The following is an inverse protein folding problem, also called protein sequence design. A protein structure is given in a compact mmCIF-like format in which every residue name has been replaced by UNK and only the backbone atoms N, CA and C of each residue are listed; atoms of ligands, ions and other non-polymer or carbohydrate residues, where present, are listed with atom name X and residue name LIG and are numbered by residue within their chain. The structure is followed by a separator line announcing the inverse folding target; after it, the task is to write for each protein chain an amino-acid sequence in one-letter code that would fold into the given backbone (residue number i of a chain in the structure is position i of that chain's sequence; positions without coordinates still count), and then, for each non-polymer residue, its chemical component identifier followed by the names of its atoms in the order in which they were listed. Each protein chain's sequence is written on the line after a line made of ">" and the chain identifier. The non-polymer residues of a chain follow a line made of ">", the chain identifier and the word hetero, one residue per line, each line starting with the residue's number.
data_IF_901830354974
#
_entry.id   IF_901830354974
#
_cell.length_a   1.000
_cell.length_b   1.000
_cell.length_c   1.000
_cell.angle_alpha   90.00
_cell.angle_beta   90.00
_cell.angle_gamma   90.00
#
_symmetry.space_group_name_H-M   'P 1'
#
loop_
_entity.id
_entity.type
_entity.pdbx_description
1 polymer ?
#
# COMPACT_ATOMS: atom_id res chain seq x y z
N UNK A 1 -3.03 -34.90 3.69
CA UNK A 1 -3.35 -32.81 3.05
C UNK A 1 -2.63 -32.29 4.53
N UNK A 2 -2.76 -32.47 5.76
CA UNK A 2 -2.29 -32.13 7.13
C UNK A 2 -0.66 -32.35 6.89
N UNK A 3 -0.05 -33.38 6.59
CA UNK A 3 1.24 -33.62 6.36
C UNK A 3 2.14 -32.75 5.10
N UNK A 4 1.19 -32.17 4.28
CA UNK A 4 1.63 -31.56 3.15
C UNK A 4 2.04 -29.96 3.61
N UNK A 5 0.52 -29.44 4.60
CA UNK A 5 1.35 -28.39 4.84
C UNK A 5 2.21 -27.88 6.19
N UNK A 6 2.16 -28.70 6.54
CA UNK A 6 3.23 -28.70 7.78
C UNK A 6 4.84 -28.68 7.08
N UNK A 7 5.23 -29.76 6.19
CA UNK A 7 6.45 -29.86 5.14
C UNK A 7 6.57 -28.31 4.97
N UNK A 8 5.68 -27.73 4.18
CA UNK A 8 5.75 -26.25 3.89
C UNK A 8 6.49 -25.25 4.23
N UNK A 9 6.00 -25.21 5.42
CA UNK A 9 6.65 -24.25 6.22
C UNK A 9 7.73 -24.36 6.99
N UNK A 10 8.27 -25.42 7.04
CA UNK A 10 9.23 -25.55 7.81
C UNK A 10 10.52 -25.38 6.86
N UNK A 11 10.55 -25.69 5.43
CA UNK A 11 11.39 -25.33 3.98
C UNK A 11 11.33 -23.67 3.98
N UNK A 12 10.87 -23.15 4.32
CA UNK A 12 11.01 -21.60 3.74
C UNK A 12 12.36 -20.85 4.25
N UNK A 13 12.53 -20.98 5.47
CA UNK A 13 14.16 -20.36 5.74
C UNK A 13 15.31 -20.78 4.87
N UNK A 14 15.60 -22.26 4.72
CA UNK A 14 16.64 -22.50 3.95
C UNK A 14 16.63 -21.79 2.27
N UNK A 15 18.09 -21.21 2.40
CA UNK A 15 18.09 -20.57 1.14
C UNK A 15 19.00 -22.11 0.00
N UNK A 16 18.40 -21.75 -0.95
CA UNK A 16 18.79 -23.08 -1.74
C UNK A 16 19.83 -23.14 -2.86
N UNK A 17 20.12 -21.64 -2.70
CA UNK A 17 22.00 -21.42 -3.14
C UNK A 17 22.68 -21.02 -2.42
N UNK A 18 22.44 -21.54 -1.03
CA UNK A 18 23.85 -21.26 -0.09
C UNK A 18 24.48 -22.60 -0.49
N UNK A 19 25.69 -22.38 -0.38
CA UNK A 19 27.03 -23.23 0.34
C UNK A 19 26.37 -23.42 1.70
N UNK A 20 27.19 -24.98 1.80
CA UNK A 20 27.21 -25.19 3.15
C UNK A 20 28.60 -24.86 4.18
N UNK A 21 28.33 -23.88 5.01
CA UNK A 21 29.05 -23.39 5.69
C UNK A 21 29.58 -24.54 6.42
N UNK A 22 31.10 -24.19 7.21
CA UNK A 22 31.39 -25.44 8.53
C UNK A 22 29.90 -25.70 9.91
N UNK A 23 29.62 -24.26 9.97
CA UNK A 23 28.57 -23.83 10.83
C UNK A 23 26.84 -24.46 10.85
N UNK A 24 26.75 -24.61 9.63
CA UNK A 24 25.81 -25.15 9.06
C UNK A 24 25.34 -26.52 8.83
N UNK A 25 26.83 -27.30 8.98
CA UNK A 25 27.12 -28.49 9.17
C UNK A 25 27.22 -28.86 10.46
N UNK A 26 27.81 -28.60 11.10
CA UNK A 26 27.83 -28.17 12.78
C UNK A 26 26.36 -28.12 13.48
N UNK A 27 25.68 -26.96 13.05
CA UNK A 27 23.95 -26.73 13.43
C UNK A 27 23.52 -28.52 13.16
N UNK A 28 23.84 -28.51 11.99
CA UNK A 28 23.02 -30.28 11.14
C UNK A 28 23.43 -31.39 12.09
N UNK A 29 24.67 -31.37 12.74
CA UNK A 29 25.16 -32.82 13.43
C UNK A 29 24.50 -32.19 14.82
N UNK A 30 24.29 -31.17 15.38
CA UNK A 30 23.10 -30.84 16.50
C UNK A 30 22.00 -31.35 16.99
N UNK A 31 21.32 -30.73 15.47
CA UNK A 31 20.12 -31.68 15.48
C UNK A 31 19.70 -32.55 14.74
N UNK A 32 20.54 -33.31 14.68
CA UNK A 32 20.61 -34.89 14.37
C UNK A 32 19.57 -36.02 15.96
N UNK A 33 19.53 -35.19 17.35
CA UNK A 33 18.57 -35.16 18.01
C UNK A 33 17.25 -35.69 17.87
N UNK A 34 16.90 -35.05 17.04
CA UNK A 34 15.45 -34.75 16.63
C UNK A 34 14.96 -35.81 15.26
N UNK A 35 15.08 -37.12 15.28
CA UNK A 35 15.19 -37.87 14.33
C UNK A 35 13.87 -38.20 12.90
N UNK A 36 13.17 -37.37 13.49
CA UNK A 36 12.07 -37.45 12.69
C UNK A 36 11.72 -36.00 11.55
N UNK A 37 11.91 -35.34 11.83
CA UNK A 37 11.81 -33.99 11.26
C UNK A 37 13.12 -33.54 10.19
N UNK A 38 14.39 -34.41 10.80
CA UNK A 38 15.47 -34.07 10.01
C UNK A 38 15.41 -34.80 8.78
N UNK A 39 14.81 -35.86 8.67
CA UNK A 39 15.11 -36.81 8.00
C UNK A 39 13.93 -36.66 6.25
N UNK A 40 12.79 -36.14 6.45
CA UNK A 40 11.85 -35.37 5.64
C UNK A 40 12.29 -33.71 4.59
N UNK A 41 13.57 -33.10 5.71
CA UNK A 41 14.03 -32.53 5.47
C UNK A 41 15.05 -32.35 4.14
N UNK A 42 16.14 -33.71 4.89
CA UNK A 42 17.19 -34.00 4.39
C UNK A 42 16.81 -34.70 2.63
N UNK A 43 15.60 -35.06 2.58
CA UNK A 43 15.07 -35.96 1.12
C UNK A 43 14.78 -34.82 0.23
N UNK A 44 13.89 -33.72 0.73
CA UNK A 44 13.01 -32.90 0.31
C UNK A 44 14.21 -31.81 -0.61
N UNK A 45 14.78 -31.23 0.52
CA UNK A 45 15.68 -29.89 0.47
C UNK A 45 16.75 -30.42 -1.42
N UNK A 46 16.92 -31.27 -1.34
CA UNK A 46 17.94 -31.68 -2.46
C UNK A 46 17.31 -31.48 -3.85
N UNK A 47 15.90 -32.15 -3.83
CA UNK A 47 14.73 -31.73 -5.02
C UNK A 47 14.35 -30.60 -5.46
N UNK A 48 14.34 -29.77 -4.33
CA UNK A 48 13.94 -28.46 -4.65
C UNK A 48 15.33 -27.77 -4.97
N UNK A 49 16.06 -27.73 -4.47
CA UNK A 49 17.61 -27.61 -5.47
C UNK A 49 17.80 -27.62 -6.77
N UNK A 50 17.61 -28.90 -7.23
CA UNK A 50 17.40 -29.42 -8.66
C UNK A 50 16.04 -28.86 -9.34
N UNK A 51 15.26 -28.73 -8.73
CA UNK A 51 14.37 -28.22 -9.63
C UNK A 51 14.36 -26.45 -9.86
N UNK A 52 14.61 -25.58 -8.51
CA UNK A 52 15.03 -24.28 -8.75
C UNK A 52 16.29 -24.45 -9.99
N UNK A 53 17.74 -24.88 -10.06
CA UNK A 53 18.28 -24.86 -10.48
C UNK A 53 17.73 -25.25 -12.25
N UNK A 54 17.19 -26.51 -12.35
CA UNK A 54 16.03 -26.94 -13.75
C UNK A 54 15.68 -25.45 -14.25
N UNK A 55 14.52 -24.48 -13.54
CA UNK A 55 13.89 -23.22 -13.68
C UNK A 55 15.16 -22.90 -14.14
N UNK A 56 15.96 -22.01 -13.86
CA UNK A 56 16.70 -20.68 -13.75
C UNK A 56 17.97 -21.58 -15.37
N UNK A 57 18.16 -22.81 -15.80
CA UNK A 57 19.01 -23.34 -16.95
C UNK A 57 18.33 -22.85 -18.49
N UNK A 58 16.83 -23.45 -17.59
CA UNK A 58 15.52 -23.24 -18.70
C UNK A 58 15.17 -21.64 -18.79
N UNK A 59 15.18 -20.64 -18.03
CA UNK A 59 14.75 -19.55 -18.46
C UNK A 59 16.09 -18.67 -19.09
N UNK A 60 17.50 -19.12 -18.76
CA UNK A 60 18.39 -18.81 -19.70
C UNK A 60 18.65 -19.25 -20.69
N UNK A 61 18.23 -20.72 -21.27
CA UNK A 61 18.01 -20.58 -22.57
C UNK A 61 16.78 -20.65 -23.13
N UNK A 62 15.90 -20.26 -22.80
CA UNK A 62 14.65 -20.09 -23.11
C UNK A 62 14.76 -18.05 -23.61
N UNK A 63 15.56 -17.50 -23.16
CA UNK A 63 15.21 -16.06 -23.29
C UNK A 63 15.58 -15.26 -24.54
N UNK A 64 16.77 -16.14 -25.28
CA UNK A 64 17.58 -15.34 -26.49
C UNK A 64 16.43 -15.74 -27.68
N UNK A 65 15.74 -16.99 -27.08
CA UNK A 65 14.67 -17.39 -28.29
C UNK A 65 13.31 -16.69 -28.32
N UNK A 66 13.07 -15.84 -29.91
CA UNK A 66 11.97 -15.16 -30.50
C UNK A 66 10.80 -16.56 -29.99
N UNK A 67 11.09 -17.51 -30.66
CA UNK A 67 9.78 -19.00 -31.23
C UNK A 67 9.20 -19.33 -29.70
N UNK A 68 10.22 -19.11 -29.09
CA UNK A 68 10.08 -19.75 -27.36
C UNK A 68 9.33 -18.76 -26.33
N UNK A 69 9.26 -17.52 -26.62
CA UNK A 69 8.60 -16.76 -26.00
C UNK A 69 7.22 -16.98 -25.36
N UNK A 70 6.39 -18.16 -25.65
CA UNK A 70 5.20 -18.10 -24.81
C UNK A 70 5.74 -19.47 -23.67
N UNK A 71 6.62 -20.06 -24.32
CA UNK A 71 7.18 -21.15 -22.92
C UNK A 71 8.39 -20.32 -22.29
N UNK A 72 8.78 -19.54 -22.53
CA UNK A 72 9.64 -18.33 -20.93
C UNK A 72 8.29 -18.00 -20.40
N UNK A 73 7.22 -17.55 -21.18
CA UNK A 73 6.07 -17.19 -20.00
C UNK A 73 5.57 -17.94 -18.88
N UNK A 74 5.69 -19.51 -20.02
CA UNK A 74 4.83 -20.28 -19.08
C UNK A 74 5.78 -21.14 -18.21
N UNK A 75 7.30 -21.24 -18.52
CA UNK A 75 8.45 -21.76 -17.30
C UNK A 75 8.06 -20.39 -16.51
N UNK A 76 8.35 -19.40 -16.66
CA UNK A 76 8.24 -18.37 -15.14
C UNK A 76 7.08 -18.22 -14.43
N UNK A 77 5.82 -18.65 -15.33
CA UNK A 77 4.49 -19.03 -14.53
C UNK A 77 4.60 -19.94 -13.62
N UNK A 78 4.86 -20.70 -13.89
CA UNK A 78 5.52 -22.34 -12.99
C UNK A 78 6.57 -21.94 -12.02
N UNK A 79 7.87 -21.21 -11.97
CA UNK A 79 8.24 -20.90 -11.06
C UNK A 79 7.43 -19.80 -10.24
N UNK A 80 6.68 -18.69 -10.37
CA UNK A 80 6.22 -18.03 -9.25
C UNK A 80 4.94 -19.46 -8.81
N UNK A 81 4.08 -20.17 -9.19
CA UNK A 81 3.30 -20.89 -8.78
C UNK A 81 4.36 -21.92 -7.79
N UNK A 82 5.48 -22.01 -8.34
CA UNK A 82 6.38 -23.09 -7.08
C UNK A 82 6.81 -22.26 -5.90
N UNK A 83 7.13 -20.99 -6.19
CA UNK A 83 7.43 -19.94 -5.22
C UNK A 83 6.15 -19.67 -4.08
N UNK A 84 4.46 -19.64 -4.68
CA UNK A 84 4.09 -19.23 -3.79
C UNK A 84 3.45 -20.59 -3.22
N UNK A 85 3.21 -21.87 -3.85
CA UNK A 85 3.01 -23.18 -2.90
C UNK A 85 4.09 -23.59 -2.19
N UNK A 86 5.36 -23.25 -1.76
CA UNK A 86 6.00 -23.72 -1.49
C UNK A 86 6.72 -22.65 0.14
N UNK A 87 5.86 -21.15 -0.39
CA UNK A 87 6.16 -20.14 -0.16
C UNK A 87 7.94 -19.29 0.32
N UNK A 88 8.57 -19.80 -1.00
CA UNK A 88 10.23 -20.02 -0.99
C UNK A 88 10.13 -18.11 -1.71
N UNK A 89 10.51 -17.26 -0.61
CA UNK A 89 10.29 -15.85 -0.55
C UNK A 89 11.82 -15.34 -1.58
N UNK A 90 13.48 -15.90 -0.88
CA UNK A 90 14.19 -16.15 -1.29
C UNK A 90 14.59 -16.23 -2.83
N UNK A 91 14.29 -17.62 -3.29
CA UNK A 91 13.73 -17.75 -5.01
C UNK A 91 13.21 -16.84 -5.66
N UNK A 92 11.82 -16.13 -4.93
CA UNK A 92 11.01 -15.57 -5.59
C UNK A 92 11.68 -13.97 -6.41
N UNK A 93 12.63 -13.36 -5.03
CA UNK A 93 13.11 -12.51 -5.28
C UNK A 93 14.46 -12.77 -6.59
N UNK A 94 15.31 -13.38 -6.23
CA UNK A 94 16.27 -13.96 -7.33
C UNK A 94 15.37 -14.24 -8.96
N UNK A 95 14.42 -14.89 -8.55
CA UNK A 95 13.83 -15.01 -10.04
C UNK A 95 13.27 -13.37 -10.50
N UNK A 96 12.77 -12.98 -9.66
CA UNK A 96 12.53 -11.35 -9.95
C UNK A 96 13.68 -10.43 -10.51
N UNK A 97 15.41 -10.43 -10.05
CA UNK A 97 15.97 -10.23 -10.48
C UNK A 97 16.64 -10.56 -11.52
N UNK A 98 16.52 -11.75 -12.13
CA UNK A 98 17.08 -12.69 -13.52
C UNK A 98 15.98 -12.29 -14.33
N UNK A 99 14.78 -11.71 -13.98
CA UNK A 99 13.69 -11.22 -15.24
C UNK A 99 13.96 -10.00 -15.50
N UNK A 100 14.60 -9.17 -14.67
CA UNK A 100 14.57 -8.09 -14.67
C UNK A 100 15.63 -7.67 -15.39
N UNK A 101 17.04 -8.60 -15.37
CA UNK A 101 18.26 -8.65 -16.39
C UNK A 101 17.70 -9.59 -17.91
N UNK A 102 17.20 -9.86 -17.61
CA UNK A 102 16.49 -10.20 -18.93
C UNK A 102 15.80 -9.30 -19.99
N UNK A 103 15.08 -8.98 -19.26
CA UNK A 103 14.74 -7.20 -20.23
C UNK A 103 15.05 -6.74 -20.23
N UNK A 104 16.27 -6.07 -19.47
CA UNK A 104 17.64 -5.24 -19.79
C UNK A 104 18.12 -5.35 -20.90
N UNK A 105 18.85 -6.71 -20.76
CA UNK A 105 19.59 -7.66 -22.02
C UNK A 105 18.63 -7.06 -23.18
N UNK A 106 17.09 -7.77 -23.00
CA UNK A 106 16.74 -7.28 -24.63
C UNK A 106 16.53 -6.28 -25.00
N UNK A 107 16.20 -5.09 -24.20
CA UNK A 107 16.33 -3.97 -24.27
C UNK A 107 17.60 -3.03 -25.03
N UNK A 108 18.97 -3.50 -24.26
CA UNK A 108 20.17 -3.44 -25.02
C UNK A 108 20.92 -3.83 -25.84
N UNK A 109 19.90 -5.18 -26.23
CA UNK A 109 20.14 -5.99 -27.80
C UNK A 109 19.26 -6.07 -28.70
N UNK A 110 18.99 -5.18 -29.32
CA UNK A 110 17.66 -4.50 -29.69
C UNK A 110 17.83 -5.11 -31.52
N UNK A 111 18.93 -5.17 -31.70
CA UNK A 111 19.41 -5.40 -33.43
C UNK A 111 20.02 -7.12 -33.42
N UNK A 112 20.05 -7.42 -32.51
CA UNK A 112 20.72 -8.99 -32.55
C UNK A 112 19.06 -10.08 -33.16
N UNK A 113 19.51 -10.90 -34.32
CA UNK A 113 18.79 -11.70 -35.46
C UNK A 113 18.08 -12.47 -33.89
N UNK A 114 17.24 -13.24 -33.87
CA UNK A 114 16.59 -14.40 -33.34
C UNK A 114 16.20 -14.15 -31.91
N UNK A 115 16.42 -13.06 -31.27
CA UNK A 115 15.82 -12.32 -29.89
C UNK A 115 14.73 -11.77 -30.27
N UNK A 116 14.19 -11.86 -29.23
CA UNK A 116 12.56 -11.34 -28.51
C UNK A 116 12.42 -9.77 -29.37
N UNK A 117 11.60 -9.50 -29.93
CA UNK A 117 11.09 -8.09 -30.38
C UNK A 117 10.47 -7.18 -29.23
N UNK A 118 10.23 -6.68 -28.70
CA UNK A 118 9.32 -5.79 -27.79
C UNK A 118 8.61 -4.64 -28.55
N UNK A 119 8.61 -4.82 -30.34
CA UNK A 119 7.98 -3.75 -31.19
C UNK A 119 6.84 -4.76 -31.52
N UNK A 120 7.03 -5.95 -30.99
CA UNK A 120 5.92 -6.94 -31.23
C UNK A 120 4.75 -6.60 -30.81
N UNK A 121 3.56 -6.52 -30.78
CA UNK A 121 2.42 -6.43 -29.53
C UNK A 121 2.17 -7.89 -29.52
N UNK A 122 2.71 -8.66 -29.62
CA UNK A 122 1.83 -9.96 -29.31
C UNK A 122 3.21 -10.89 -27.91
N UNK A 123 4.69 -9.95 -27.88
CA UNK A 123 5.77 -9.94 -27.16
C UNK A 123 5.46 -8.65 -26.00
N UNK A 124 4.83 -7.87 -26.55
CA UNK A 124 4.63 -6.83 -25.53
C UNK A 124 3.42 -7.12 -24.48
N UNK A 125 2.28 -7.79 -25.01
CA UNK A 125 0.93 -8.46 -23.89
C UNK A 125 1.87 -9.71 -23.07
N UNK A 126 2.25 -10.33 -23.88
CA UNK A 126 2.95 -11.55 -22.99
C UNK A 126 3.99 -11.11 -22.13
N UNK A 127 4.78 -10.35 -22.10
CA UNK A 127 5.72 -10.18 -21.29
C UNK A 127 4.84 -8.72 -20.11
N UNK A 128 3.55 -8.48 -20.13
CA UNK A 128 2.95 -7.42 -19.64
C UNK A 128 2.21 -8.26 -18.69
N UNK A 129 1.62 -9.79 -18.94
CA UNK A 129 0.92 -10.58 -18.68
C UNK A 129 2.23 -11.20 -17.24
N UNK A 130 3.15 -12.10 -17.82
CA UNK A 130 4.14 -12.09 -17.01
C UNK A 130 4.74 -11.08 -15.77
N UNK A 131 4.30 -9.72 -15.83
CA UNK A 131 4.92 -8.58 -14.81
C UNK A 131 3.57 -8.88 -14.26
N UNK A 132 2.35 -9.17 -14.52
CA UNK A 132 1.16 -8.65 -13.66
C UNK A 132 1.34 -9.95 -12.52
N UNK A 133 1.62 -11.15 -12.96
CA UNK A 133 1.92 -12.52 -12.43
C UNK A 133 2.55 -12.80 -11.35
N UNK A 134 4.00 -11.63 -11.71
CA UNK A 134 4.95 -11.05 -10.96
C UNK A 134 4.61 -10.61 -9.56
N UNK A 135 3.48 -9.59 -9.86
CA UNK A 135 2.84 -8.53 -8.79
C UNK A 135 1.90 -9.46 -8.00
N UNK A 136 1.02 -10.09 -8.44
CA UNK A 136 0.03 -11.18 -8.08
C UNK A 136 0.95 -11.92 -6.65
N UNK A 137 1.79 -12.26 -7.23
CA UNK A 137 2.78 -13.29 -6.79
C UNK A 137 3.52 -13.06 -5.32
N UNK A 138 3.67 -11.49 -5.64
CA UNK A 138 4.68 -10.62 -4.82
C UNK A 138 3.65 -10.23 -3.65
N UNK A 139 2.41 -9.66 -3.83
CA UNK A 139 1.55 -9.51 -3.07
C UNK A 139 0.81 -10.85 -1.82
N UNK A 140 0.57 -11.89 -3.00
CA UNK A 140 0.49 -13.07 -2.17
C UNK A 140 1.41 -13.23 -1.13
N UNK A 141 2.79 -13.25 -1.60
CA UNK A 141 3.98 -13.49 -0.77
C UNK A 141 4.12 -12.84 0.60
N UNK A 142 3.43 -11.18 0.78
CA UNK A 142 3.46 -10.46 1.41
C UNK A 142 4.48 -9.33 1.51
N UNK A 143 5.18 -9.68 0.32
CA UNK A 143 6.76 -9.14 -0.43
C UNK A 143 6.70 -7.65 -0.94
N UNK A 144 6.20 -6.82 0.25
CA UNK A 144 5.53 -5.28 -0.31
C UNK A 144 6.72 -4.82 -0.63
N UNK A 145 8.08 -4.79 -0.63
CA UNK A 145 8.73 -4.19 -1.19
C UNK A 145 9.24 -4.42 -3.10
N UNK A 146 8.99 -6.00 -3.02
CA UNK A 146 9.65 -6.71 -4.44
C UNK A 146 8.25 -5.99 -4.82
N UNK A 147 6.72 -6.46 -4.26
CA UNK A 147 5.40 -5.63 -4.72
C UNK A 147 5.80 -4.39 -5.56
N UNK A 148 6.17 -3.29 -4.66
CA UNK A 148 6.49 -2.10 -5.15
C UNK A 148 7.34 -1.67 -6.47
N UNK A 149 8.83 -2.82 -6.53
CA UNK A 149 9.79 -2.49 -7.38
C UNK A 149 9.12 -3.42 -8.43
N UNK A 150 7.62 -4.44 -8.83
CA UNK A 150 7.30 -5.06 -9.62
C UNK A 150 6.52 -3.96 -10.08
N UNK A 151 5.72 -2.80 -9.40
CA UNK A 151 4.74 -1.78 -9.97
C UNK A 151 5.56 -0.74 -10.63
N UNK A 152 6.95 -0.71 -10.34
CA UNK A 152 7.74 0.20 -11.03
C UNK A 152 7.87 -0.18 -12.34
N UNK A 153 8.48 -1.41 -12.35
CA UNK A 153 8.74 -2.08 -13.67
C UNK A 153 7.59 -2.35 -14.45
N UNK A 154 6.39 -1.99 -14.16
CA UNK A 154 5.61 -2.35 -15.22
C UNK A 154 5.41 -1.45 -15.58
N UNK A 155 5.24 -0.19 -14.60
CA UNK A 155 5.31 1.72 -14.88
C UNK A 155 6.09 2.01 -15.96
N UNK A 156 7.90 1.57 -16.19
CA UNK A 156 8.97 1.58 -16.71
C UNK A 156 8.43 1.13 -17.94
N UNK A 157 8.11 -0.35 -18.24
CA UNK A 157 7.70 -0.94 -19.03
C UNK A 157 5.91 -0.23 -20.10
N UNK A 158 5.36 0.10 -19.95
CA UNK A 158 4.04 1.03 -20.15
C UNK A 158 5.19 2.58 -20.81
N UNK A 159 5.46 2.94 -19.91
CA UNK A 159 6.39 4.15 -20.53
C UNK A 159 7.51 4.08 -21.50
N UNK A 160 8.24 2.85 -21.89
CA UNK A 160 9.31 2.31 -22.69
C UNK A 160 8.22 1.59 -23.91
N UNK A 161 7.35 0.98 -23.85
CA UNK A 161 5.97 0.83 -24.69
C UNK A 161 5.35 1.73 -25.35
N UNK A 162 5.32 3.04 -24.90
CA UNK A 162 4.05 3.56 -25.09
C UNK A 162 2.40 3.43 -25.34
N UNK A 163 2.17 2.65 -24.87
CA UNK A 163 0.92 1.81 -24.46
C UNK A 163 0.60 1.12 -23.23
N UNK A 164 -0.77 1.94 -23.65
CA UNK A 164 -1.56 1.13 -21.96
C UNK A 164 -2.30 -0.40 -21.97
N UNK A 165 -2.10 -1.19 -21.14
CA UNK A 165 -1.54 -2.30 -21.14
C UNK A 165 -3.96 -2.47 -21.24
N UNK A 166 -4.74 -3.50 -21.45
CA UNK A 166 -5.79 -3.84 -21.52
C UNK A 166 -6.62 -3.24 -20.19
N UNK A 167 -7.47 -2.80 -20.19
CA UNK A 167 -8.39 -2.14 -19.00
C UNK A 167 -8.40 -2.72 -18.00
N UNK A 168 -8.65 -4.60 -18.42
CA UNK A 168 -8.65 -5.39 -17.14
C UNK A 168 -7.06 -5.40 -16.13
N UNK A 169 -6.03 -5.31 -17.03
CA UNK A 169 -5.16 -5.55 -16.36
C UNK A 169 -4.76 -3.90 -15.60
N UNK A 170 -5.20 -2.91 -15.92
CA UNK A 170 -4.68 -1.36 -15.57
C UNK A 170 -5.98 -1.38 -13.82
N UNK A 171 -6.76 -1.82 -14.18
CA UNK A 171 -8.34 -2.20 -12.97
C UNK A 171 -7.29 -3.19 -11.75
N UNK A 172 -6.58 -4.16 -12.29
CA UNK A 172 -5.43 -4.75 -11.51
C UNK A 172 -4.16 -3.98 -10.88
N UNK A 173 -3.95 -3.18 -11.80
CA UNK A 173 -2.43 -2.64 -11.85
C UNK A 173 -2.87 -1.64 -10.40
N UNK A 174 -4.24 -0.69 -10.82
CA UNK A 174 -4.91 0.44 -9.75
C UNK A 174 -5.04 -0.06 -8.32
N UNK A 175 -5.55 -1.86 -8.33
CA UNK A 175 -6.13 -2.44 -7.28
C UNK A 175 -4.75 -2.75 -6.26
N UNK A 176 -3.55 -3.48 -7.03
CA UNK A 176 -2.41 -4.31 -6.04
C UNK A 176 -1.94 -2.80 -5.85
N UNK A 177 -1.77 -1.26 -6.42
CA UNK A 177 -1.18 0.01 -6.24
C UNK A 177 -1.78 0.41 -5.23
N UNK A 178 -3.43 0.35 -4.88
CA UNK A 178 -3.73 0.76 -3.61
C UNK A 178 -3.33 -0.18 -2.18
N UNK A 179 -3.05 -1.70 -2.25
CA UNK A 179 -2.77 -2.56 -1.03
C UNK A 179 -1.58 -2.15 -0.89
N UNK A 180 -0.44 -1.86 -1.71
CA UNK A 180 0.86 -1.41 -1.57
C UNK A 180 1.09 -0.11 -0.39
N UNK A 181 0.18 0.81 -1.21
CA UNK A 181 0.11 2.73 -0.50
C UNK A 181 -0.17 2.55 0.68
N UNK A 182 -1.45 1.85 0.86
CA UNK A 182 -2.27 1.52 2.04
C UNK A 182 -0.70 0.96 3.44
N UNK A 183 -0.80 -0.19 3.08
CA UNK A 183 0.38 -1.10 3.57
C UNK A 183 2.05 0.07 4.16
N UNK A 184 2.32 0.94 3.12
CA UNK A 184 3.08 1.85 3.14
C UNK A 184 2.87 2.89 3.97
N UNK A 185 1.38 2.87 4.15
CA UNK A 185 1.45 4.07 5.30
C UNK A 185 0.79 5.62 4.23
N UNK A 186 1.04 5.38 2.58
CA UNK A 186 0.87 6.69 1.95
C UNK A 186 -0.21 7.04 1.67
N UNK A 187 -1.03 7.51 2.96
CA UNK A 187 -2.93 7.60 2.89
C UNK A 187 -3.00 8.18 1.17
N UNK A 188 -2.69 9.49 1.26
CA UNK A 188 -3.01 10.23 0.16
C UNK A 188 -2.82 9.75 -1.62
N UNK A 189 -1.66 8.78 -1.62
CA UNK A 189 -1.76 7.90 -2.80
C UNK A 189 -2.19 6.79 -2.95
N UNK A 190 -2.92 6.64 -1.72
CA UNK A 190 -3.56 5.41 -1.76
C UNK A 190 -5.09 5.97 -2.09
N UNK A 191 -5.49 7.01 -1.30
CA UNK A 191 -7.00 7.44 -2.00
C UNK A 191 -6.70 7.92 -3.39
N UNK A 192 -6.17 8.43 -4.10
CA UNK A 192 -5.50 8.90 -5.40
C UNK A 192 -5.92 7.14 -6.11
N UNK A 193 -4.78 6.33 -5.64
CA UNK A 193 -5.07 4.83 -6.32
C UNK A 193 -7.02 4.16 -6.57
N UNK A 194 -7.29 4.51 -5.06
CA UNK A 194 -8.51 4.44 -5.38
C UNK A 194 -9.44 5.39 -6.17
N UNK A 195 -9.43 6.44 -6.30
CA UNK A 195 -10.36 7.10 -6.91
C UNK A 195 -9.92 6.51 -9.07
N UNK A 196 -8.83 6.13 -9.16
CA UNK A 196 -8.07 5.78 -10.52
C UNK A 196 -8.71 4.21 -10.89
N UNK A 197 -8.72 3.77 -9.93
CA UNK A 197 -9.64 2.36 -9.67
C UNK A 197 -10.95 2.48 -10.09
N UNK A 198 -11.81 2.75 -9.08
CA UNK A 198 -13.20 3.55 -9.81
C UNK A 198 -13.31 4.21 -11.16
N UNK A 199 -12.67 4.86 -11.51
CA UNK A 199 -12.82 5.53 -12.59
C UNK A 199 -12.34 4.63 -13.99
N UNK A 200 -11.45 3.56 -13.77
CA UNK A 200 -11.24 2.58 -14.96
C UNK A 200 -12.11 1.60 -14.96
N UNK A 201 -12.62 0.92 -13.60
CA UNK A 201 -13.82 0.11 -13.51
C UNK A 201 -15.62 0.49 -13.99
N UNK A 202 -15.45 2.18 -13.83
CA UNK A 202 -16.81 2.60 -14.31
C UNK A 202 -16.87 2.61 -15.86
N UNK A 203 -15.98 2.56 -16.39
CA UNK A 203 -15.28 3.07 -17.83
C UNK A 203 -15.65 2.12 -19.04
N UNK A 204 -14.91 1.16 -18.01
CA UNK A 204 -14.48 -0.10 -18.61
C UNK A 204 -15.11 -1.46 -18.63
N UNK A 205 -15.59 -1.39 -17.42
CA UNK A 205 -16.21 -3.06 -16.54
C UNK A 205 -17.66 -3.06 -16.94
N UNK A 206 -18.23 -3.44 -18.13
CA UNK A 206 -19.50 -3.23 -18.42
C UNK A 206 -20.82 -4.39 -17.54
N UNK A 207 -19.70 -5.18 -16.70
CA UNK A 207 -20.23 -6.20 -16.23
C UNK A 207 -20.40 -6.04 -14.58
N UNK A 208 -20.13 -4.51 -14.28
CA UNK A 208 -19.99 -3.93 -12.57
C UNK A 208 -21.55 -4.23 -12.19
N UNK A 209 -21.36 -4.93 -11.18
CA UNK A 209 -23.08 -5.02 -10.32
C UNK A 209 -22.86 -3.39 -9.71
N UNK A 210 -24.36 -2.58 -8.86
CA UNK A 210 -24.38 -1.87 -8.74
C UNK A 210 -23.76 -2.27 -7.25
N UNK A 211 -23.51 -3.29 -6.26
CA UNK A 211 -22.76 -3.92 -5.34
C UNK A 211 -21.62 -3.39 -5.09
N UNK A 212 -20.76 -3.45 -6.50
CA UNK A 212 -19.43 -3.79 -6.62
C UNK A 212 -18.94 -2.21 -7.00
N UNK A 213 -20.32 -1.71 -7.47
CA UNK A 213 -19.92 0.09 -7.67
C UNK A 213 -20.11 0.76 -6.08
N UNK A 214 -21.39 0.34 -5.36
CA UNK A 214 -21.29 0.40 -3.63
C UNK A 214 -19.45 0.14 -3.33
N UNK A 215 -18.98 -0.70 -3.25
CA UNK A 215 -18.19 -1.01 -2.51
C UNK A 215 -16.92 0.09 -3.28
N UNK A 216 -16.65 0.04 -4.30
CA UNK A 216 -15.28 1.05 -4.74
C UNK A 216 -15.59 2.61 -4.48
N UNK A 217 -16.93 2.98 -4.59
CA UNK A 217 -17.13 4.03 -4.08
C UNK A 217 -17.47 4.47 -2.72
N UNK A 218 -17.41 3.36 -2.18
CA UNK A 218 -16.91 3.38 -0.51
C UNK A 218 -15.85 3.53 -0.19
N UNK A 219 -14.81 2.34 -1.11
CA UNK A 219 -13.62 2.43 -0.87
C UNK A 219 -12.97 4.10 -0.96
N UNK A 220 -13.42 4.67 -1.57
CA UNK A 220 -12.76 5.51 -2.81
C UNK A 220 -12.83 6.36 -1.13
N UNK A 221 -14.26 6.69 -0.42
CA UNK A 221 -14.78 7.69 0.18
C UNK A 221 -13.77 7.71 1.77
N UNK A 222 -13.85 6.15 2.39
CA UNK A 222 -12.99 6.05 3.06
C UNK A 222 -11.59 6.42 3.12
N UNK A 223 -11.15 5.88 1.97
CA UNK A 223 -9.44 6.04 1.78
C UNK A 223 -9.54 7.64 1.62
N UNK A 224 -10.37 8.80 1.16
CA UNK A 224 -10.24 10.24 1.24
C UNK A 224 -10.33 10.73 2.98
N UNK A 225 -11.14 9.81 3.40
CA UNK A 225 -11.24 10.32 5.11
C UNK A 225 -10.18 10.11 5.69
N UNK A 226 -9.63 9.03 5.40
CA UNK A 226 -7.98 8.49 5.61
C UNK A 226 -6.72 9.64 5.83
N UNK A 227 -7.12 10.63 4.98
CA UNK A 227 -5.83 11.13 4.39
C UNK A 227 -5.73 12.16 5.57
N UNK A 228 -4.66 12.50 6.50
CA UNK A 228 -4.45 13.44 7.15
C UNK A 228 -4.52 15.15 6.37
N UNK A 229 -4.93 15.73 7.78
CA UNK A 229 -5.63 16.92 7.31
C UNK A 229 -4.34 17.80 7.47
N UNK A 230 -3.17 17.45 7.74
CA UNK A 230 -1.94 18.11 7.52
C UNK A 230 -1.01 17.45 7.19
N UNK A 231 -0.02 18.07 6.92
CA UNK A 231 1.42 17.36 6.39
C UNK A 231 2.37 17.30 7.26
N UNK A 232 2.57 15.86 7.61
CA UNK A 232 3.71 15.33 8.36
C UNK A 232 5.00 15.89 8.55
N UNK A 233 5.68 17.02 9.37
CA UNK A 233 6.99 17.09 9.17
C UNK A 233 7.63 15.96 9.58
N UNK A 234 9.13 15.81 8.83
CA UNK A 234 10.05 15.16 9.11
C UNK A 234 10.85 15.28 10.49
N UNK A 235 10.71 14.73 11.13
CA UNK A 235 11.59 14.60 12.40
C UNK A 235 13.35 15.46 12.09
N UNK A 236 13.72 15.12 11.15
CA UNK A 236 14.80 15.38 10.51
C UNK A 236 15.18 17.09 9.61
N UNK A 237 14.03 17.54 9.89
CA UNK A 237 13.92 19.29 9.05
C UNK A 237 14.18 19.19 7.16
N UNK A 238 14.22 20.17 7.46
CA UNK A 238 14.80 20.59 5.65
C UNK A 238 15.92 19.72 5.17
N UNK A 239 16.63 18.79 5.77
CA UNK A 239 17.53 18.26 4.73
C UNK A 239 17.30 16.90 4.10
N UNK A 240 16.05 17.08 4.12
CA UNK A 240 15.21 15.09 3.64
C UNK A 240 14.42 15.63 2.79
N UNK A 241 13.93 17.38 2.86
CA UNK A 241 13.09 17.51 1.56
C UNK A 241 12.98 17.37 0.02
N UNK A 242 14.21 17.21 -0.43
CA UNK A 242 14.31 17.02 -1.51
C UNK A 242 14.23 15.45 -1.82
N UNK A 243 14.61 14.21 -0.99
CA UNK A 243 14.85 12.89 -1.08
C UNK A 243 12.98 12.72 -0.57
N UNK A 244 12.28 13.49 0.20
CA UNK A 244 10.69 13.44 0.21
C UNK A 244 10.15 13.66 -1.33
N UNK A 245 10.47 14.75 -1.66
CA UNK A 245 9.95 15.59 -3.09
C UNK A 245 10.24 14.40 -4.32
N UNK A 246 11.50 13.78 -4.38
CA UNK A 246 11.52 12.68 -5.65
C UNK A 246 10.61 11.41 -4.98
N UNK A 247 10.30 10.91 -3.82
CA UNK A 247 9.74 9.86 -3.15
C UNK A 247 8.56 10.07 -3.41
N UNK A 248 8.07 10.94 -3.56
CA UNK A 248 6.43 11.50 -3.80
C UNK A 248 6.12 11.79 -5.35
N UNK A 249 7.01 12.25 -5.55
CA UNK A 249 7.44 12.10 -7.31
C UNK A 249 7.14 11.02 -8.20
N UNK A 250 8.22 10.36 -7.45
CA UNK A 250 7.63 8.64 -8.50
C UNK A 250 6.66 8.53 -7.74
N UNK A 251 5.69 8.46 -6.54
CA UNK A 251 4.64 8.00 -6.04
C UNK A 251 3.21 8.40 -7.07
N UNK A 252 3.14 9.57 -7.90
CA UNK A 252 2.74 10.22 -8.18
C UNK A 252 2.39 9.97 -10.00
N UNK A 253 3.82 9.81 -10.19
CA UNK A 253 4.00 9.41 -11.46
C UNK A 253 3.23 7.90 -11.83
N UNK A 254 3.76 7.11 -10.53
CA UNK A 254 2.81 5.77 -11.13
C UNK A 254 1.43 5.83 -11.48
N UNK A 255 0.78 7.02 -10.23
CA UNK A 255 -0.63 7.06 -10.78
C UNK A 255 -0.73 8.02 -12.23
N UNK A 256 0.02 7.95 -13.13
CA UNK A 256 -0.08 8.96 -14.40
C UNK A 256 0.13 10.67 -13.82
N UNK A 257 0.66 11.12 -12.49
CA UNK A 257 0.23 12.26 -12.72
C UNK A 257 2.01 12.75 -12.58
N UNK A 258 2.12 13.64 -13.58
CA UNK A 258 3.81 14.83 -13.78
C UNK A 258 3.67 15.50 -12.98
N UNK A 259 4.67 15.29 -12.00
CA UNK A 259 5.03 16.55 -11.25
C UNK A 259 6.55 17.57 -11.58
N UNK A 260 6.70 18.46 -12.20
CA UNK A 260 7.82 19.34 -12.40
C UNK A 260 8.38 19.86 -10.98
N UNK A 261 9.73 19.82 -11.06
CA UNK A 261 9.83 20.75 -9.53
C UNK A 261 9.78 22.10 -9.41
N UNK A 262 8.98 22.81 -10.24
CA UNK A 262 8.39 24.02 -10.27
C UNK A 262 7.27 24.19 -9.73
N UNK A 263 6.25 23.58 -9.62
CA UNK A 263 5.17 22.80 -8.95
C UNK A 263 5.17 22.60 -7.67
N UNK A 264 4.35 22.74 -6.23
CA UNK A 264 4.31 21.87 -5.65
C UNK A 264 3.51 20.94 -5.54
N UNK A 265 3.90 19.65 -5.21
CA UNK A 265 3.09 18.32 -4.68
C UNK A 265 1.94 18.79 -4.30
N UNK A 266 1.22 19.69 -3.27
CA UNK A 266 0.15 19.70 -2.90
C UNK A 266 -0.98 20.55 -3.89
N UNK A 267 -0.39 21.09 -4.95
CA UNK A 267 -1.00 21.73 -6.05
C UNK A 267 -1.68 20.41 -7.37
N UNK A 268 -1.34 19.48 -6.95
CA UNK A 268 -1.21 18.47 -8.12
C UNK A 268 -1.83 17.44 -7.36
N UNK A 269 -1.45 17.12 -5.91
CA UNK A 269 -2.36 15.57 -5.12
C UNK A 269 -2.22 16.69 -3.89
N UNK A 270 -3.69 17.01 -3.41
CA UNK A 270 -3.96 17.16 -2.32
C UNK A 270 -5.73 16.64 -1.68
N UNK A 271 -5.88 16.63 -0.19
CA UNK A 271 -6.88 16.17 0.10
C UNK A 271 -8.51 16.83 -0.43
N UNK A 272 -7.85 17.94 -0.46
CA UNK A 272 -9.08 19.05 -1.01
C UNK A 272 -9.37 19.22 -2.47
N UNK A 273 -8.69 18.78 -3.43
CA UNK A 273 -8.88 18.14 -4.48
C UNK A 273 -9.57 17.03 -5.08
N UNK A 274 -9.15 16.35 -4.00
CA UNK A 274 -9.50 14.67 -4.00
C UNK A 274 -11.21 15.22 -3.46
N UNK A 275 -11.20 15.72 -1.82
CA UNK A 275 -12.64 16.26 -1.97
C UNK A 275 -13.74 16.87 -2.74
N UNK A 276 -13.31 17.78 -3.33
CA UNK A 276 -13.52 18.52 -4.44
C UNK A 276 -14.36 17.34 -5.80
N UNK A 277 -13.38 16.26 -6.15
CA UNK A 277 -13.75 15.92 -7.31
C UNK A 277 -14.85 14.50 -6.68
N UNK A 278 -14.79 14.17 -5.47
CA UNK A 278 -15.91 13.17 -5.12
C UNK A 278 -16.73 14.11 -5.06
N UNK A 279 -17.27 15.44 -4.88
CA UNK A 279 -18.15 15.91 -5.00
C UNK A 279 -18.85 16.81 -5.89
N UNK A 280 -18.07 16.67 -7.29
CA UNK A 280 -18.29 16.97 -8.53
C UNK A 280 -18.59 15.58 -9.37
N UNK A 281 -18.53 14.68 -9.20
CA UNK A 281 -18.19 13.19 -9.37
C UNK A 281 -19.56 12.67 -9.08
N UNK A 282 -20.25 13.22 -7.80
CA UNK A 282 -21.66 12.84 -7.25
C UNK A 282 -21.31 11.51 -6.37
N UNK A 283 -20.16 11.10 -6.70
CA UNK A 283 -19.90 9.45 -5.72
C UNK A 283 -20.70 9.51 -4.65
N UNK A 284 -20.72 10.40 -3.79
CA UNK A 284 -21.86 10.43 -2.36
C UNK A 284 -22.67 9.77 -2.10
N UNK A 285 -23.53 9.73 -3.36
CA UNK A 285 -24.94 9.27 -3.81
C UNK A 285 -24.94 7.84 -3.82
N UNK A 286 -23.55 7.27 -4.57
CA UNK A 286 -23.09 6.11 -4.86
C UNK A 286 -22.96 4.62 -3.88
N UNK A 287 -22.50 5.45 -2.50
CA UNK A 287 -21.71 5.22 -1.46
C UNK A 287 -22.75 4.29 -0.51
N UNK A 288 -22.22 3.48 0.18
CA UNK A 288 -23.51 2.88 1.48
C UNK A 288 -23.79 3.80 2.48
N UNK A 289 -25.29 3.71 3.12
CA UNK A 289 -25.66 4.89 3.89
C UNK A 289 -24.73 5.26 4.99
N UNK A 290 -24.28 4.28 5.50
CA UNK A 290 -23.49 4.50 6.74
C UNK A 290 -22.64 5.14 6.68
N UNK A 291 -21.17 4.92 5.65
CA UNK A 291 -20.37 5.71 5.27
C UNK A 291 -20.75 6.97 5.22
N UNK A 292 -21.93 7.45 4.40
CA UNK A 292 -22.11 8.48 3.99
C UNK A 292 -22.63 9.38 4.91
N UNK A 293 -23.40 8.55 6.84
CA UNK A 293 -23.37 9.34 7.57
C UNK A 293 -22.26 9.86 8.70
N UNK A 294 -21.13 8.38 8.15
CA UNK A 294 -19.85 8.73 8.93
C UNK A 294 -19.00 10.28 7.95
N UNK A 295 -19.44 10.41 6.87
CA UNK A 295 -18.27 10.79 6.00
C UNK A 295 -19.15 12.50 6.06
N UNK A 296 -20.50 12.50 6.51
CA UNK A 296 -21.51 13.66 7.43
C UNK A 296 -20.57 13.97 8.44
N UNK A 297 -20.97 13.27 9.46
CA UNK A 297 -20.30 13.25 10.83
C UNK A 297 -18.85 14.22 11.09
N UNK A 298 -18.05 13.60 10.24
CA UNK A 298 -16.28 13.59 10.13
C UNK A 298 -15.94 14.85 9.59
N UNK A 299 -16.80 15.35 8.21
CA UNK A 299 -16.77 16.19 7.27
C UNK A 299 -17.10 17.06 7.68
N UNK A 300 -18.47 17.17 7.68
CA UNK A 300 -19.67 18.36 7.52
C UNK A 300 -20.51 18.80 8.94
N UNK A 301 -20.11 18.05 9.93
CA UNK A 301 -20.86 18.35 10.94
C UNK A 301 -19.86 18.76 11.90
N UNK A 302 -19.98 19.75 12.92
CA UNK A 302 -19.30 20.41 14.01
C UNK A 302 -20.04 19.97 14.91
N UNK A 303 -19.50 19.28 15.85
CA UNK A 303 -19.49 18.04 17.44
C UNK A 303 -18.57 17.80 18.43
N UNK A 304 -18.02 18.85 18.82
CA UNK A 304 -16.42 19.25 19.51
C UNK A 304 -16.56 18.11 20.52
N UNK A 305 -17.70 17.73 21.27
CA UNK A 305 -18.15 17.02 22.66
C UNK A 305 -18.25 15.57 21.95
N UNK A 306 -19.14 15.06 20.95
CA UNK A 306 -20.18 13.94 21.24
C UNK A 306 -19.67 13.50 19.60
N UNK A 307 -18.84 13.83 18.75
CA UNK A 307 -18.38 13.52 17.39
C UNK A 307 -17.62 12.02 17.34
N UNK A 308 -16.45 11.67 18.57
CA UNK A 308 -16.03 10.36 18.80
C UNK A 308 -17.09 9.25 19.54
N UNK A 309 -17.63 9.79 20.28
CA UNK A 309 -19.46 8.51 20.46
C UNK A 309 -19.98 8.69 19.40
N UNK A 310 -20.48 9.27 19.27
CA UNK A 310 -21.47 9.32 17.50
C UNK A 310 -20.81 8.50 16.72
N UNK A 311 -19.45 8.22 16.33
CA UNK A 311 -18.38 7.82 15.21
C UNK A 311 -18.00 5.73 15.82
N UNK A 312 -18.38 5.78 17.12
CA UNK A 312 -18.04 4.81 17.56
C UNK A 312 -19.23 4.00 17.32
N UNK A 313 -20.67 4.86 17.62
CA UNK A 313 -21.83 3.48 17.29
C UNK A 313 -21.53 3.15 15.66
N UNK A 314 -20.85 4.32 15.01
CA UNK A 314 -20.67 3.70 13.32
C UNK A 314 -19.93 2.90 13.17
N UNK A 315 -18.72 2.80 13.75
CA UNK A 315 -17.53 2.04 13.42
C UNK A 315 -17.87 0.77 13.83
N UNK A 316 -18.68 0.41 14.97
CA UNK A 316 -19.11 -0.81 15.78
C UNK A 316 -20.08 -1.45 14.48
N UNK A 317 -21.02 -0.81 13.68
CA UNK A 317 -21.58 -1.02 12.86
C UNK A 317 -20.83 -1.21 11.41
N UNK A 318 -20.06 -0.87 11.18
CA UNK A 318 -18.74 -0.99 10.25
C UNK A 318 -18.25 -2.50 10.14
N UNK A 319 -17.53 -2.44 11.92
CA UNK A 319 -16.63 -3.69 12.28
C UNK A 319 -17.23 -4.70 11.76
N UNK A 320 -18.16 -5.11 11.25
CA UNK A 320 -18.08 -6.51 11.06
C UNK A 320 -19.06 -6.62 9.85
N UNK A 321 -19.10 -5.54 8.86
CA UNK A 321 -19.35 -5.59 7.31
C UNK A 321 -18.54 -6.07 6.47
N UNK A 322 -18.41 -7.25 5.84
CA UNK A 322 -17.92 -7.20 4.77
C UNK A 322 -18.52 -7.71 3.04
N UNK A 323 -18.13 -6.36 2.44
CA UNK A 323 -19.12 -6.56 1.20
C UNK A 323 -18.06 -7.68 0.02
N UNK A 324 -18.73 -8.88 0.07
CA UNK A 324 -18.55 -9.73 -1.25
C UNK A 324 -18.67 -9.23 -2.56
N UNK A 325 -17.77 -9.08 -3.16
CA UNK A 325 -17.63 -8.88 -4.39
C UNK A 325 -17.65 -9.62 -5.67
N UNK A 326 -17.77 -9.19 -6.75
CA UNK A 326 -18.13 -10.36 -7.59
C UNK A 326 -16.63 -10.65 -8.30
N UNK A 327 -16.46 -11.70 -9.00
CA UNK A 327 -14.76 -12.06 -9.51
C UNK A 327 -14.97 -11.28 -10.79
N UNK A 328 -16.00 -10.15 -11.39
CA UNK A 328 -15.53 -9.87 -12.35
C UNK A 328 -15.01 -7.87 -11.60
N UNK A 329 -14.42 -8.21 -10.16
CA UNK A 329 -14.51 -7.16 -10.15
C UNK A 329 -13.06 -7.13 -9.27
N UNK A 330 -11.86 -5.98 -9.64
CA UNK A 330 -10.49 -6.07 -9.69
C UNK A 330 -10.29 -6.34 -8.54
N UNK A 331 -11.28 -6.07 -6.83
CA UNK A 331 -11.11 -6.45 -5.64
C UNK A 331 -11.71 -7.60 -5.09
N UNK A 332 -10.95 -8.60 -4.60
CA UNK A 332 -11.35 -9.75 -4.34
C UNK A 332 -12.14 -10.05 -3.34
N UNK A 333 -12.24 -8.85 -2.40
CA UNK A 333 -12.97 -9.18 -1.51
C UNK A 333 -12.88 -7.23 -0.83
N UNK A 334 -14.19 -6.51 0.08
CA UNK A 334 -13.78 -5.00 0.43
C UNK A 334 -14.22 -5.59 1.87
N UNK A 335 -12.66 -4.94 2.88
CA UNK A 335 -13.22 -5.04 4.34
C UNK A 335 -12.71 -4.02 4.88
N UNK A 336 -14.33 -3.43 5.30
CA UNK A 336 -13.77 -2.40 6.19
C UNK A 336 -12.95 -1.91 7.60
N UNK A 337 -12.67 -3.19 8.12
CA UNK A 337 -11.62 -3.57 9.16
C UNK A 337 -10.18 -2.36 8.82
N UNK A 338 -10.02 -2.96 8.05
CA UNK A 338 -9.07 -2.13 7.01
C UNK A 338 -8.36 -0.51 7.68
N UNK A 339 -9.81 -0.20 7.52
CA UNK A 339 -9.73 1.24 7.49
C UNK A 339 -10.24 1.98 8.75
N UNK A 340 -10.79 1.30 9.73
CA UNK A 340 -11.17 1.74 10.96
C UNK A 340 -10.33 2.18 12.03
N UNK A 341 -9.14 1.64 11.71
CA UNK A 341 -8.05 2.06 13.10
C UNK A 341 -7.41 3.72 12.59
N UNK A 342 -7.28 3.79 11.43
CA UNK A 342 -6.92 5.16 11.09
C UNK A 342 -8.20 5.93 11.33
N UNK A 343 -9.19 5.89 10.62
CA UNK A 343 -10.34 6.93 11.54
C UNK A 343 -10.58 6.74 12.51
N UNK A 344 -10.41 6.09 13.41
CA UNK A 344 -10.42 6.00 14.56
C UNK A 344 -9.42 7.22 15.28
N UNK A 345 -8.34 7.39 14.82
CA UNK A 345 -7.14 8.15 15.04
C UNK A 345 -7.54 9.78 14.55
N UNK A 346 -8.00 9.72 13.43
CA UNK A 346 -8.44 10.63 12.49
C UNK A 346 -9.31 11.69 13.50
N UNK A 347 -10.79 10.70 14.00
CA UNK A 347 -11.92 11.37 14.81
C UNK A 347 -11.04 11.69 15.52
N UNK A 348 -10.37 11.69 16.59
CA UNK A 348 -9.57 11.99 17.56
C UNK A 348 -9.11 13.57 17.48
N UNK A 349 -8.64 13.65 16.24
CA UNK A 349 -7.58 14.92 15.77
C UNK A 349 -8.77 15.58 15.20
N UNK A 350 -9.90 15.23 14.89
CA UNK A 350 -11.15 16.06 14.53
C UNK A 350 -11.45 16.99 15.56
N UNK A 351 -12.04 15.74 16.88
CA UNK A 351 -12.46 16.27 17.88
C UNK A 351 -12.00 17.62 18.38
N UNK A 352 -10.55 16.62 18.70
CA UNK A 352 -9.71 18.09 19.39
C UNK A 352 -9.25 18.86 19.09
N UNK A 353 -9.46 19.12 17.74
CA UNK A 353 -9.46 20.18 16.62
C UNK A 353 -10.60 21.30 16.91
N UNK A 354 -11.55 20.77 16.97
CA UNK A 354 -13.08 21.35 17.11
C UNK A 354 -13.06 21.90 18.16
N UNK A 355 -12.69 20.93 19.34
CA UNK A 355 -12.47 21.36 20.78
C UNK A 355 -11.51 23.11 20.99
N UNK A 356 -10.67 22.74 20.21
CA UNK A 356 -9.67 23.80 20.72
C UNK A 356 -10.11 25.36 19.73
N UNK A 357 -11.54 25.27 18.91
CA UNK A 357 -12.20 26.15 18.63
C UNK A 357 -13.24 27.18 20.09
N UNK A 358 -13.24 26.00 20.66
CA UNK A 358 -14.66 26.66 21.25
C UNK A 358 -14.08 26.41 22.83
N UNK A 359 -13.05 25.83 23.75
CA UNK A 359 -12.56 26.18 24.64
C UNK A 359 -11.01 26.41 24.83
N UNK A 360 -10.77 26.85 25.65
CA UNK A 360 -9.49 27.29 26.15
C UNK A 360 -8.65 26.40 26.80
N UNK A 361 -9.29 25.75 27.96
CA UNK A 361 -8.39 24.56 28.78
C UNK A 361 -9.42 23.40 28.63
N UNK A 362 -9.18 22.20 29.19
CA UNK A 362 -10.35 21.52 29.04
C UNK A 362 -9.59 20.31 29.97
N UNK A 363 -10.10 19.80 31.00
CA UNK A 363 -9.63 18.65 32.05
C UNK A 363 -9.25 17.03 30.88
N UNK A 364 -8.30 16.76 31.41
CA UNK A 364 -8.01 15.29 30.85
C UNK A 364 -8.90 14.53 31.11
N UNK A 365 -9.51 14.31 32.14
CA UNK A 365 -10.52 13.22 32.30
C UNK A 365 -12.14 13.46 31.24
N UNK A 366 -12.33 14.81 30.94
CA UNK A 366 -13.36 15.10 29.96
C UNK A 366 -13.04 14.42 28.54
N UNK A 367 -12.00 14.65 28.42
CA UNK A 367 -11.11 14.72 27.48
C UNK A 367 -11.32 12.47 27.35
N UNK A 368 -10.79 11.78 27.83
CA UNK A 368 -11.13 10.20 28.54
C UNK A 368 -12.33 9.97 27.86
N UNK A 369 -13.16 10.39 28.66
CA UNK A 369 -14.97 10.23 28.73
C UNK A 369 -15.57 10.55 27.16
N UNK A 370 -14.81 11.35 26.62
CA UNK A 370 -15.28 11.66 25.34
C UNK A 370 -14.83 10.80 23.85
N UNK A 371 -13.53 10.09 24.54
CA UNK A 371 -12.81 8.87 23.38
C UNK A 371 -13.56 7.60 24.30
N UNK A 372 -14.30 6.31 23.54
CA UNK A 372 -14.42 5.39 24.93
C UNK A 372 -13.35 4.14 24.23
N UNK A 373 -13.09 4.62 22.74
CA UNK A 373 -12.57 3.25 21.68
C UNK A 373 -11.46 3.12 21.89
N UNK A 374 -10.44 4.02 22.66
CA UNK A 374 -8.54 3.98 22.95
C UNK A 374 -8.67 4.43 24.30
N UNK A 375 -7.37 3.78 25.10
CA UNK A 375 -6.53 3.92 25.69
C UNK A 375 -6.47 5.64 25.87
N UNK A 376 -6.04 6.51 26.91
CA UNK A 376 -5.64 7.44 26.88
C UNK A 376 -3.98 7.55 26.45
N UNK A 377 -2.92 7.20 26.93
CA UNK A 377 -1.93 6.96 26.58
C UNK A 377 -1.71 6.80 24.73
N UNK A 378 -2.64 5.98 23.68
CA UNK A 378 -2.99 6.35 22.96
C UNK A 378 -3.18 7.84 22.02
N UNK A 379 -4.40 7.85 22.80
CA UNK A 379 -4.75 9.53 22.19
C UNK A 379 -3.88 10.44 22.76
N UNK A 380 -2.79 10.52 23.89
CA UNK A 380 -1.82 11.24 23.81
C UNK A 380 -1.25 11.52 22.79
N UNK A 381 -0.61 10.16 22.51
CA UNK A 381 0.27 9.73 21.08
C UNK A 381 0.17 10.07 20.04
N UNK A 382 -1.32 10.22 19.63
CA UNK A 382 -1.82 11.17 18.53
C UNK A 382 -1.86 12.80 18.51
N UNK A 383 -2.16 12.98 19.61
CA UNK A 383 -2.30 14.54 20.13
C UNK A 383 -0.97 15.03 19.63
N UNK A 384 0.20 14.38 20.07
CA UNK A 384 1.71 15.04 20.11
C UNK A 384 2.21 14.76 18.85
N UNK A 385 1.36 14.10 17.98
CA UNK A 385 1.96 14.08 16.80
C UNK A 385 1.11 14.82 16.06
N UNK A 386 0.41 15.52 15.99
CA UNK A 386 -0.36 16.46 15.39
C UNK A 386 -0.20 17.83 15.81
N UNK A 387 0.29 17.94 17.18
CA UNK A 387 0.96 19.35 18.13
C UNK A 387 2.36 19.46 16.60
N UNK A 388 3.29 18.03 16.89
CA UNK A 388 4.66 18.35 15.97
C UNK A 388 4.15 19.02 14.48
N UNK A 389 3.29 18.58 13.65
CA UNK A 389 2.69 18.88 12.39
C UNK A 389 1.74 20.70 12.88
N UNK A 390 1.40 21.38 13.69
CA UNK A 390 1.64 22.52 13.81
C UNK A 390 -0.15 22.64 13.67
N UNK A 391 -0.62 21.65 13.60
CA UNK A 391 -1.94 21.33 13.33
C UNK A 391 -2.83 21.33 14.28
N UNK A 392 -2.57 21.74 15.64
CA UNK A 392 -3.38 21.64 16.29
C UNK A 392 -2.25 22.09 17.76
N UNK A 393 -3.00 23.41 18.58
CA UNK A 393 -1.57 24.11 19.26
C UNK A 393 -2.31 24.02 20.93
N UNK A 394 -1.67 22.73 21.04
CA UNK A 394 -2.35 22.51 22.61
C UNK A 394 -0.65 21.93 23.73
N UNK A 395 -0.87 22.63 24.54
CA UNK A 395 -0.33 22.31 26.02
C UNK A 395 -0.77 21.61 26.75
N UNK A 396 -0.22 20.13 27.20
CA UNK A 396 -0.83 19.31 27.76
C UNK A 396 -0.05 18.93 29.25
N UNK A 397 -0.76 19.34 30.74
CA UNK A 397 -0.17 19.59 32.17
C UNK A 397 -0.55 18.61 32.52
N UNK A 398 0.02 17.46 32.91
CA UNK A 398 -0.07 16.09 33.28
C UNK A 398 -0.13 16.71 35.02
N UNK A 399 0.65 17.75 35.78
CA UNK A 399 0.05 17.84 37.00
C UNK A 399 -1.37 18.30 37.78
N UNK A 400 -1.46 19.50 36.95
CA UNK A 400 -2.78 20.06 36.75
C UNK A 400 -4.06 19.12 36.31
N UNK A 401 -3.80 18.06 35.93
CA UNK A 401 -4.53 17.13 34.82
C UNK A 401 -5.54 18.09 33.63
N UNK A 402 -4.88 18.74 33.15
CA UNK A 402 -5.86 19.97 32.31
C UNK A 402 -4.59 19.86 30.99
N UNK A 403 -5.70 20.10 29.63
CA UNK A 403 -5.04 20.30 28.58
C UNK A 403 -5.59 22.11 28.51
N UNK A 404 -4.63 22.62 28.38
CA UNK A 404 -4.65 24.08 27.47
C UNK A 404 -4.77 24.24 26.09
N UNK A 405 -5.77 25.02 25.38
CA UNK A 405 -5.48 25.48 24.03
C UNK A 405 -4.94 26.85 23.80
N UNK A 406 -3.36 26.74 23.18
CA UNK A 406 -3.01 28.34 23.09
C UNK A 406 -3.79 28.92 21.83
N UNK A 407 -4.87 29.42 21.83
CA UNK A 407 -5.31 30.16 21.08
C UNK A 407 -4.08 30.61 20.07
N UNK A 408 -4.46 30.97 18.77
CA UNK A 408 -3.82 31.76 17.55
C UNK A 408 -3.70 32.99 18.42
N UNK A 409 -3.41 33.20 19.32
CA UNK A 409 -3.18 34.81 19.57
C UNK A 409 -1.82 35.15 19.35
N UNK A 410 -1.89 36.22 18.49
CA UNK A 410 -0.22 37.11 17.79
C UNK A 410 0.62 37.06 18.84
N UNK A 411 1.14 36.07 19.90
CA UNK A 411 2.19 36.29 20.54
C UNK A 411 3.32 35.54 20.07
N UNK A 412 3.28 34.66 19.15
CA UNK A 412 4.35 34.00 18.35
C UNK A 412 4.82 34.61 17.25
N UNK A 413 3.75 35.50 16.92
CA UNK A 413 4.13 36.36 15.61
C UNK A 413 4.98 37.80 16.13
N UNK A 414 4.67 38.37 17.39
CA UNK A 414 5.97 39.44 18.26
C UNK A 414 6.90 38.80 18.75
N UNK A 415 7.15 37.35 19.07
CA UNK A 415 8.36 37.18 19.26
C UNK A 415 9.30 36.54 18.29
N UNK A 416 8.76 36.46 17.04
CA UNK A 416 9.68 35.82 15.79
C UNK A 416 9.89 36.69 14.77
N UNK A 417 9.00 38.50 15.11
CA UNK A 417 9.48 39.70 14.63
C UNK A 417 10.96 40.37 15.57
N UNK A 418 10.66 39.99 16.59
CA UNK A 418 12.08 40.53 17.57
C UNK A 418 12.74 39.60 17.89
N UNK A 419 13.21 38.55 17.09
CA UNK A 419 14.25 37.70 16.98
C UNK A 419 14.60 37.69 15.74
N UNK A 420 14.00 37.91 14.80
CA UNK A 420 14.20 38.25 13.47
C UNK A 420 14.89 39.40 13.64
N UNK A 421 15.01 40.73 14.18
CA UNK A 421 14.96 41.76 14.22
C UNK A 421 16.31 42.00 15.53
N UNK A 422 16.67 41.20 16.01
CA UNK A 422 18.53 41.16 17.01
C UNK A 422 19.03 40.31 16.26
#
# INVERSE_FOLDING_TARGET
>A
TAQAEFGATLDADVDLEAEFTPESLLAKAYRLDHENEATEKETVTPWFKFLWETYRNLLDILRNNNKLEGLYAMVVKDVFKFCLKHKRTTEFRRACDLMRTHLNNMVKYKDMRDRPDLSLPETQNLYMEVRFEQLKAATTLEMWQEAFRSIEDIHGLMLLLRRSPKPQMMALYFAKLTEIFWIGKNYLHAAYAWMKLYSVSKTYNRSLTPEDERALASGVVLATMCITPYTEKSVFGDMDSDHQFDRDSRMASLLGYHIDRSRSISDVLSRELLAAEIKRSGLLAKVDDDVKRLYALMEQSFSPLDLCKKADVLFNVLQGTTIEVSEASPVSSFDFNSFLPRLRSLGIIRMVHQQSKVFETMKIDSLKSSVPFMPYHEVERILVQAIRSDYISVRIDHETGSMNFVGDRLETGFVKTHLSRA
#
